data_IF_964910041941
#
_entry.id   IF_964910041941
#
_cell.length_a   1.000
_cell.length_b   1.000
_cell.length_c   1.000
_cell.angle_alpha   90.00
_cell.angle_beta   90.00
_cell.angle_gamma   90.00
#
_symmetry.space_group_name_H-M   'P 1'
#
loop_
_entity.id
_entity.type
_entity.pdbx_description
1 polymer ?
#
# COMPACT_ATOMS: atom_id res chain seq x y z
N UNK A 1 0.22 23.04 -13.51
CA UNK A 1 0.33 21.42 -13.96
C UNK A 1 0.77 20.37 -13.27
N UNK A 2 0.40 19.77 -12.85
CA UNK A 2 1.48 18.90 -11.79
C UNK A 2 2.21 18.07 -12.74
N UNK A 3 3.22 17.57 -13.05
CA UNK A 3 3.65 16.27 -13.51
C UNK A 3 3.51 15.34 -13.70
N UNK A 4 2.92 15.09 -15.02
CA UNK A 4 2.26 13.29 -14.88
C UNK A 4 3.03 12.15 -14.74
N UNK A 5 3.06 11.78 -14.04
CA UNK A 5 3.70 10.12 -13.29
C UNK A 5 3.65 9.42 -14.97
N UNK A 6 4.76 8.93 -15.28
CA UNK A 6 4.89 8.26 -16.26
C UNK A 6 4.10 6.77 -16.54
N UNK A 7 3.58 6.39 -15.16
CA UNK A 7 3.44 5.33 -14.63
C UNK A 7 1.44 5.48 -15.14
N UNK A 8 0.99 6.77 -14.53
CA UNK A 8 -0.74 6.97 -14.77
C UNK A 8 -0.48 7.16 -16.58
N UNK A 9 -0.01 7.56 -17.57
CA UNK A 9 -0.42 7.63 -18.49
C UNK A 9 0.43 6.32 -19.20
N UNK A 10 1.18 5.65 -18.90
CA UNK A 10 0.96 4.13 -19.40
C UNK A 10 -0.64 3.39 -19.35
N UNK A 11 -0.54 3.75 -18.01
CA UNK A 11 -1.58 2.90 -17.55
C UNK A 11 -3.28 3.64 -18.53
N UNK A 12 -3.38 4.90 -18.71
CA UNK A 12 -4.52 5.17 -18.95
C UNK A 12 -4.40 4.82 -20.76
N UNK A 13 -3.39 4.57 -21.40
CA UNK A 13 -3.17 4.42 -22.67
C UNK A 13 -3.31 2.79 -22.73
N UNK A 14 -2.93 2.12 -21.82
CA UNK A 14 -3.42 0.92 -21.69
C UNK A 14 -4.52 0.07 -21.51
N UNK A 15 -5.70 1.28 -20.46
CA UNK A 15 -6.62 1.02 -20.17
C UNK A 15 -7.81 1.45 -21.39
N UNK A 16 -7.26 2.56 -22.11
CA UNK A 16 -8.28 2.69 -23.53
C UNK A 16 -8.14 2.32 -24.61
N UNK A 17 -7.28 1.15 -24.79
CA UNK A 17 -6.60 0.01 -25.69
C UNK A 17 -7.46 -1.11 -25.39
N UNK A 18 -7.60 -1.40 -24.37
CA UNK A 18 -8.28 -2.51 -23.83
C UNK A 18 -9.66 -2.50 -23.81
N UNK A 19 -10.16 -1.51 -23.68
CA UNK A 19 -11.77 -1.16 -23.16
C UNK A 19 -12.23 -1.85 -25.04
N UNK A 20 -11.56 -0.51 -25.86
CA UNK A 20 -11.69 -0.72 -27.86
C UNK A 20 -11.61 -2.60 -28.01
N UNK A 21 -10.83 -3.24 -27.15
CA UNK A 21 -10.59 -4.47 -27.58
C UNK A 21 -11.56 -5.89 -27.45
N UNK A 22 -12.68 -6.04 -28.47
CA UNK A 22 -14.11 -7.00 -27.82
C UNK A 22 -13.36 -8.46 -27.38
N UNK A 23 -12.35 -9.07 -27.92
CA UNK A 23 -11.71 -10.65 -27.39
C UNK A 23 -11.61 -10.27 -26.07
N UNK A 24 -11.28 -9.45 -24.88
CA UNK A 24 -10.77 -9.17 -23.73
C UNK A 24 -12.21 -9.10 -23.10
N UNK A 25 -12.40 -10.26 -22.26
CA UNK A 25 -13.42 -10.33 -21.25
C UNK A 25 -13.70 -9.03 -20.31
N UNK A 26 -15.02 -7.82 -20.42
CA UNK A 26 -14.75 -7.06 -19.81
C UNK A 26 -17.05 -6.75 -19.51
N UNK A 27 -16.69 -6.00 -18.50
CA UNK A 27 -18.12 -5.24 -18.25
C UNK A 27 -17.92 -3.80 -17.53
N UNK A 28 -19.35 -3.49 -18.16
CA UNK A 28 -19.60 -2.00 -18.48
C UNK A 28 -20.71 -1.37 -16.61
N UNK A 29 -20.08 -0.50 -15.87
CA UNK A 29 -20.45 -0.20 -15.00
C UNK A 29 -20.48 0.94 -14.70
N UNK A 30 -21.97 2.39 -14.35
CA UNK A 30 -21.28 3.09 -14.66
C UNK A 30 -20.51 4.16 -13.32
N UNK A 31 -20.48 4.84 -13.50
CA UNK A 31 -19.30 5.38 -12.33
C UNK A 31 -20.29 5.79 -11.12
N UNK A 32 -20.70 6.56 -11.45
CA UNK A 32 -21.97 7.02 -10.24
C UNK A 32 -23.01 5.55 -9.10
N UNK A 33 -23.15 4.94 -10.13
CA UNK A 33 -23.72 3.36 -9.11
C UNK A 33 -22.80 2.78 -8.25
N UNK A 34 -21.21 2.56 -9.28
CA UNK A 34 -20.42 1.59 -8.15
C UNK A 34 -19.81 2.56 -7.22
N UNK A 35 -19.58 3.69 -7.22
CA UNK A 35 -19.23 5.06 -6.04
C UNK A 35 -19.89 5.28 -5.19
N UNK A 36 -21.32 5.11 -5.56
CA UNK A 36 -22.46 5.07 -4.54
C UNK A 36 -22.38 3.86 -3.66
N UNK A 37 -22.35 2.75 -4.85
CA UNK A 37 -22.36 1.70 -3.64
C UNK A 37 -20.91 1.42 -3.04
N UNK A 38 -20.08 1.75 -3.38
CA UNK A 38 -18.80 1.58 -2.41
C UNK A 38 -18.81 2.41 -1.20
N UNK A 39 -19.53 4.15 -1.02
CA UNK A 39 -19.75 5.08 0.06
C UNK A 39 -21.00 4.43 0.71
N UNK A 40 -22.08 3.44 -0.03
CA UNK A 40 -22.88 3.17 1.29
C UNK A 40 -22.99 2.09 2.01
N UNK A 41 -21.88 1.07 1.65
CA UNK A 41 -20.97 0.20 2.64
C UNK A 41 -19.66 0.56 3.31
N UNK A 42 -19.09 1.94 2.97
CA UNK A 42 -18.77 2.14 3.70
C UNK A 42 -19.36 2.74 4.81
N UNK A 43 -20.05 3.65 4.73
CA UNK A 43 -20.94 4.10 5.89
C UNK A 43 -22.00 3.26 6.55
N UNK A 44 -22.27 2.24 6.04
CA UNK A 44 -22.74 1.30 6.85
C UNK A 44 -21.97 0.06 7.46
N UNK A 45 -20.86 0.37 7.29
CA UNK A 45 -19.92 -0.96 7.84
C UNK A 45 -18.61 -0.02 8.76
N UNK A 46 -17.97 1.18 7.72
CA UNK A 46 -17.28 1.90 8.21
C UNK A 46 -15.55 1.52 8.34
N UNK A 47 -16.28 0.39 7.41
CA UNK A 47 -14.56 -1.18 7.56
C UNK A 47 -14.45 -0.93 5.29
N UNK A 48 -15.00 -0.04 4.50
CA UNK A 48 -14.70 -0.72 3.23
C UNK A 48 -13.58 0.83 3.35
N UNK A 49 -12.19 0.70 2.85
CA UNK A 49 -11.11 1.30 3.19
C UNK A 49 -10.82 2.03 1.93
N UNK A 50 -10.28 2.85 1.50
CA UNK A 50 -10.08 3.57 -0.03
C UNK A 50 -8.22 3.85 0.03
N UNK A 51 -8.07 3.47 -0.87
CA UNK A 51 -6.14 3.75 -1.35
C UNK A 51 -5.61 4.50 -2.54
N UNK A 52 -5.93 5.58 -2.52
CA UNK A 52 -5.14 6.51 -3.80
C UNK A 52 -2.96 5.91 -4.11
N UNK A 53 -3.45 4.82 -5.24
CA UNK A 53 -2.32 4.05 -5.29
C UNK A 53 -1.88 5.01 -5.96
N UNK A 54 -2.02 6.00 -6.80
CA UNK A 54 -0.97 7.30 -7.66
C UNK A 54 -0.58 8.42 -6.43
N UNK A 55 -1.46 8.73 -5.51
CA UNK A 55 -0.63 9.68 -4.51
C UNK A 55 0.53 8.64 -3.83
N UNK A 56 -0.05 7.43 -3.47
CA UNK A 56 1.26 6.86 -2.43
C UNK A 56 2.81 6.23 -3.69
N UNK A 57 2.41 6.47 -4.91
CA UNK A 57 3.98 6.42 -6.07
C UNK A 57 4.10 7.74 -6.03
N UNK A 58 3.59 8.68 -6.31
CA UNK A 58 4.01 10.05 -7.07
C UNK A 58 4.74 10.78 -5.17
N UNK A 59 3.99 10.49 -3.68
CA UNK A 59 4.72 11.00 -2.70
C UNK A 59 5.04 9.71 -2.36
N UNK A 60 6.21 9.27 -2.82
CA UNK A 60 6.76 8.32 -1.69
C UNK A 60 8.48 8.25 -1.55
N UNK A 61 8.71 7.18 -0.73
CA UNK A 61 10.46 7.75 -0.35
C UNK A 61 10.75 6.64 -1.61
N UNK A 62 9.78 5.40 -2.40
CA UNK A 62 10.51 4.96 -3.50
C UNK A 62 10.29 5.05 -4.51
N UNK A 63 11.20 5.07 -5.33
CA UNK A 63 11.24 4.77 -6.95
C UNK A 63 10.27 3.83 -7.47
N UNK A 64 8.92 3.83 -7.93
CA UNK A 64 8.23 3.48 -8.33
C UNK A 64 8.32 2.16 -9.74
N UNK A 65 9.28 2.47 -10.59
CA UNK A 65 9.78 2.10 -11.16
C UNK A 65 10.68 0.78 -10.74
N UNK A 66 11.27 0.53 -9.85
CA UNK A 66 11.90 -0.22 -9.06
C UNK A 66 11.10 -0.84 -7.51
N UNK A 67 10.69 -0.13 -6.89
CA UNK A 67 9.64 -0.56 -5.84
C UNK A 67 8.64 0.08 -5.69
N UNK A 68 7.35 -0.13 -6.69
CA UNK A 68 6.37 0.53 -6.19
C UNK A 68 5.74 0.04 -5.34
N UNK A 69 4.57 0.95 -4.67
CA UNK A 69 3.88 0.28 -3.23
C UNK A 69 2.47 0.23 -4.13
N UNK A 70 2.26 -1.38 -3.74
CA UNK A 70 0.45 -1.69 -3.98
C UNK A 70 -0.55 -2.13 -3.41
N UNK A 71 0.00 -1.67 -2.46
CA UNK A 71 -1.25 -2.04 -1.08
C UNK A 71 -0.71 -1.40 -0.04
N UNK A 72 -1.32 -1.52 1.12
CA UNK A 72 -1.08 -1.12 2.32
C UNK A 72 -1.73 -2.28 3.70
N UNK A 73 -1.40 -1.89 4.73
CA UNK A 73 -1.63 -2.65 5.96
C UNK A 73 -3.19 -2.41 6.76
N UNK A 74 -3.23 -2.98 7.15
CA UNK A 74 -4.71 -3.40 8.00
C UNK A 74 -5.30 -2.19 8.96
N UNK A 75 -4.99 -1.45 8.56
CA UNK A 75 -4.78 -0.17 9.53
C UNK A 75 -4.84 1.39 8.45
N UNK A 76 -4.71 1.24 7.24
CA UNK A 76 -3.74 2.24 6.06
C UNK A 76 -2.76 3.17 6.08
N UNK A 77 -2.16 3.03 7.11
CA UNK A 77 -1.16 4.30 8.04
C UNK A 77 0.61 3.57 7.40
N UNK A 78 0.36 2.21 6.53
CA UNK A 78 1.65 1.59 5.71
C UNK A 78 2.04 1.59 4.68
N UNK A 79 2.65 2.14 3.64
CA UNK A 79 2.83 2.03 2.11
C UNK A 79 4.44 1.23 1.32
N UNK A 80 4.76 0.43 1.55
CA UNK A 80 5.71 -0.40 1.56
C UNK A 80 5.68 -0.98 0.37
N UNK A 81 6.66 -1.42 -0.28
CA UNK A 81 6.71 -2.32 -1.42
C UNK A 81 6.77 -3.69 -1.36
N UNK A 82 6.24 -4.79 -1.93
CA UNK A 82 6.21 -5.86 -1.40
C UNK A 82 6.30 -6.92 -2.92
N UNK A 83 6.62 -7.69 -3.04
CA UNK A 83 6.69 -8.75 -4.20
C UNK A 83 6.15 -10.56 -3.70
N UNK A 84 4.99 -10.54 -4.59
CA UNK A 84 4.51 -11.81 -4.56
C UNK A 84 5.40 -13.18 -3.96
N UNK A 85 5.09 -14.45 -3.16
CA UNK A 85 5.64 -15.38 -2.82
C UNK A 85 5.23 -16.34 -3.46
N UNK A 86 5.82 -17.23 -4.37
CA UNK A 86 5.17 -18.24 -4.76
C UNK A 86 5.48 -19.79 -3.80
N UNK A 87 6.42 -20.05 -3.16
CA UNK A 87 6.34 -20.90 -1.91
C UNK A 87 6.59 -20.32 -0.25
N UNK A 88 6.44 -20.79 0.70
CA UNK A 88 6.37 -20.27 1.84
C UNK A 88 7.87 -20.05 2.24
N UNK A 89 8.75 -20.60 1.36
CA UNK A 89 10.33 -20.46 1.92
C UNK A 89 10.68 -19.78 0.38
N UNK A 90 9.83 -18.89 -0.05
CA UNK A 90 10.55 -18.56 -1.47
C UNK A 90 11.53 -17.04 -0.79
N UNK A 91 12.88 -17.22 -1.51
CA UNK A 91 13.69 -16.34 -1.14
C UNK A 91 13.62 -14.89 -2.31
N UNK A 92 12.64 -15.05 -3.11
CA UNK A 92 12.72 -14.20 -4.33
C UNK A 92 11.73 -12.93 -3.35
N UNK A 93 10.93 -13.68 -3.12
CA UNK A 93 9.08 -12.45 -2.46
C UNK A 93 9.77 -11.92 -1.56
N UNK A 94 9.11 -10.72 -1.11
CA UNK A 94 9.58 -9.91 -0.50
C UNK A 94 7.87 -9.32 0.17
N UNK A 95 8.24 -9.82 1.68
CA UNK A 95 6.88 -9.13 3.12
C UNK A 95 7.87 -7.94 4.03
N UNK A 96 6.80 -7.21 3.36
CA UNK A 96 7.04 -5.68 4.35
C UNK A 96 6.60 -5.57 5.58
N UNK A 97 7.63 -5.25 6.76
CA UNK A 97 7.44 -5.18 7.98
C UNK A 97 7.81 -4.34 8.37
N UNK A 98 7.02 -3.54 9.28
CA UNK A 98 7.18 -1.88 10.15
C UNK A 98 7.37 -2.37 11.46
N UNK A 99 7.97 -1.61 11.91
CA UNK A 99 9.23 -1.19 13.61
C UNK A 99 7.81 -0.08 13.72
N UNK A 100 6.92 0.32 14.33
CA UNK A 100 6.18 1.27 15.09
C UNK A 100 6.73 1.78 16.40
N UNK A 101 6.75 3.59 16.20
CA UNK A 101 7.06 4.10 17.69
C UNK A 101 6.06 5.49 17.57
N UNK A 102 5.81 6.63 18.42
CA UNK A 102 5.49 7.70 18.70
C UNK A 102 5.58 8.26 19.38
N UNK A 103 5.66 9.71 19.23
CA UNK A 103 6.14 11.25 19.82
C UNK A 103 5.08 11.62 21.14
N UNK A 104 4.87 11.66 22.08
CA UNK A 104 4.00 11.90 22.93
C UNK A 104 4.15 13.55 22.92
N UNK A 105 3.18 14.38 21.39
CA UNK A 105 3.39 15.61 21.74
C UNK A 105 2.77 16.42 23.03
N UNK A 106 2.20 15.81 23.96
CA UNK A 106 1.29 16.69 24.82
C UNK A 106 2.30 17.15 26.33
N UNK A 107 3.09 16.80 26.05
CA UNK A 107 4.65 16.98 26.90
C UNK A 107 5.97 17.75 26.59
N UNK A 108 5.41 18.06 25.21
CA UNK A 108 6.73 19.15 24.68
C UNK A 108 6.03 20.39 24.78
N UNK A 109 6.65 20.55 25.49
CA UNK A 109 6.19 22.57 26.14
C UNK A 109 6.80 23.80 25.40
N UNK A 110 8.05 22.96 24.59
CA UNK A 110 9.18 24.13 23.87
C UNK A 110 9.58 23.50 22.64
N UNK A 111 10.11 24.23 21.68
CA UNK A 111 10.78 24.00 20.69
C UNK A 111 12.37 22.98 20.50
N UNK A 112 12.40 22.78 21.42
CA UNK A 112 14.40 22.37 22.31
C UNK A 112 14.53 20.82 22.67
N UNK A 113 12.97 19.46 22.65
CA UNK A 113 14.01 18.29 23.08
C UNK A 113 13.74 17.77 22.04
N UNK A 114 13.50 17.60 20.55
CA UNK A 114 13.12 17.08 19.71
C UNK A 114 14.55 16.75 18.83
N UNK A 115 15.77 17.70 18.89
CA UNK A 115 17.38 18.04 18.89
C UNK A 115 17.85 17.12 19.90
N UNK A 116 17.52 16.91 20.74
CA UNK A 116 18.25 16.67 22.28
C UNK A 116 18.89 14.79 22.15
N UNK A 117 19.79 15.01 22.26
CA UNK A 117 20.87 13.15 21.95
C UNK A 117 19.52 12.05 23.05
N UNK A 118 19.61 12.70 24.04
CA UNK A 118 18.31 11.42 24.51
C UNK A 118 17.11 11.01 23.49
N UNK A 119 17.06 11.67 22.50
CA UNK A 119 15.84 11.11 21.52
C UNK A 119 16.73 9.89 20.96
N UNK A 120 18.36 10.10 19.96
CA UNK A 120 19.12 9.34 19.69
C UNK A 120 19.31 8.25 19.98
N UNK A 121 19.47 7.96 21.35
CA UNK A 121 20.29 6.78 21.83
C UNK A 121 19.27 5.90 22.35
N UNK A 122 18.10 6.02 21.67
CA UNK A 122 16.92 4.60 21.21
C UNK A 122 17.15 4.33 20.05
N UNK A 123 17.55 5.40 18.99
CA UNK A 123 17.87 4.76 17.72
C UNK A 123 19.05 3.89 17.36
N UNK A 124 20.48 4.53 18.09
CA UNK A 124 21.45 3.68 18.15
C UNK A 124 21.32 1.88 18.87
N UNK A 125 19.96 1.33 19.57
CA UNK A 125 19.86 0.26 20.02
C UNK A 125 18.87 -0.66 18.66
N UNK A 126 18.65 -0.34 17.92
CA UNK A 126 18.53 -1.02 16.53
C UNK A 126 19.71 -2.11 15.98
N UNK A 127 20.96 -2.36 16.90
CA UNK A 127 21.35 -3.18 15.88
C UNK A 127 21.17 -4.35 16.54
N UNK A 128 21.15 -5.32 15.27
CA UNK A 128 20.92 -7.01 15.92
C UNK A 128 20.18 -7.83 16.35
N UNK A 129 18.77 -7.79 15.94
CA UNK A 129 18.63 -9.70 16.25
C UNK A 129 17.53 -9.74 14.64
N UNK A 130 18.84 -10.60 14.27
CA UNK A 130 18.06 -11.63 12.94
C UNK A 130 17.10 -12.59 14.06
N UNK A 131 15.96 -12.74 13.31
CA UNK A 131 14.84 -13.46 14.19
C UNK A 131 15.14 -14.56 12.84
N UNK A 132 15.58 -15.50 13.59
CA UNK A 132 15.46 -16.99 12.93
C UNK A 132 14.15 -17.65 12.97
N UNK A 133 13.45 -17.44 12.06
CA UNK A 133 11.87 -18.06 12.08
C UNK A 133 11.80 -19.18 11.80
N UNK A 134 12.06 -20.61 13.00
CA UNK A 134 11.84 -21.72 12.33
C UNK A 134 10.23 -22.27 12.00
N UNK A 135 10.33 -23.18 11.19
CA UNK A 135 8.49 -23.32 10.85
C UNK A 135 7.69 -23.78 11.71
N UNK A 136 6.43 -23.60 12.00
CA UNK A 136 5.96 -24.70 12.52
C UNK A 136 4.33 -24.64 11.55
N UNK A 137 3.94 -25.80 10.37
CA UNK A 137 3.03 -26.17 10.54
C UNK A 137 1.43 -25.40 9.96
N UNK A 138 1.33 -25.48 8.75
CA UNK A 138 -0.46 -25.52 7.78
C UNK A 138 -1.30 -25.18 8.32
N UNK A 139 -1.73 -24.07 7.52
CA UNK A 139 -3.07 -24.58 6.78
C UNK A 139 -3.87 -23.37 5.90
N UNK A 140 -4.69 -23.80 4.85
CA UNK A 140 -4.94 -23.48 4.55
C UNK A 140 -5.10 -22.35 3.34
N UNK A 141 -5.51 -22.14 2.21
CA UNK A 141 -5.42 -20.96 0.74
C UNK A 141 -6.85 -20.91 0.79
N UNK A 142 -7.25 -19.61 0.51
CA UNK A 142 -8.28 -18.80 -0.15
C UNK A 142 -8.27 -18.13 -1.21
N UNK A 143 -8.19 -17.90 -2.10
CA UNK A 143 -7.95 -16.80 -3.22
C UNK A 143 -9.01 -15.97 -3.03
N UNK A 144 -8.48 -14.51 -3.59
CA UNK A 144 -8.53 -13.48 -3.75
C UNK A 144 -8.72 -13.36 -5.11
N UNK A 145 -9.87 -12.62 -5.82
CA UNK A 145 -9.71 -11.81 -6.90
C UNK A 145 -9.77 -10.83 -6.97
N UNK A 146 -8.89 -10.47 -8.26
CA UNK A 146 -8.82 -8.59 -8.08
C UNK A 146 -9.92 -7.84 -9.02
N UNK A 147 -10.92 -6.97 -8.80
CA UNK A 147 -11.78 -6.32 -9.52
C UNK A 147 -11.09 -4.58 -9.09
N UNK A 148 -11.01 -3.89 -10.45
CA UNK A 148 -10.46 -2.65 -10.16
C UNK A 148 -11.20 -2.03 -11.38
N UNK A 149 -11.31 -0.70 -10.92
CA UNK A 149 -12.70 0.54 -11.40
C UNK A 149 -11.79 1.50 -12.72
N UNK A 150 -12.87 2.16 -13.48
CA UNK A 150 -12.34 3.53 -13.70
C UNK A 150 -13.31 4.31 -13.94
N UNK A 151 -12.88 5.87 -13.70
CA UNK A 151 -14.23 6.89 -13.87
C UNK A 151 -13.85 7.55 -15.06
N UNK A 152 -14.57 7.98 -15.87
CA UNK A 152 -14.98 9.11 -16.82
C UNK A 152 -14.26 10.42 -16.08
#
# INVERSE_FOLDING_TARGET
MTPSSPIRDEFERLYTQYEQDDSIRKQRIKAVELFSLMMQERASTGRIYIQNVDHCNTHSPFDPVVAPVRQSNLCLEIALPTKPLEDVNDENGEIALCTLSAFNLGLSTASTSWKSWRCWRCVLWMRCSTIRITPSRRLNAVRMGVVRWVSA
#
